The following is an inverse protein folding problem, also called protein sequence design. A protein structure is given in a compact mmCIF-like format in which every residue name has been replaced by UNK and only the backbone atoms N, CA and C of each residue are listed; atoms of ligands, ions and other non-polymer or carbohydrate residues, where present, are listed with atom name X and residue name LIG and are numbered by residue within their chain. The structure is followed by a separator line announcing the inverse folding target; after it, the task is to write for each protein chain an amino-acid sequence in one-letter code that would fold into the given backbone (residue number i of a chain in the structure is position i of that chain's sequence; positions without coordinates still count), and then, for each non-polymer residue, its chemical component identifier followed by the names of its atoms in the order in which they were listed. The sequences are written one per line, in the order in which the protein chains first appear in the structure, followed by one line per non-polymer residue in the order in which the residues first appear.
data_IF_300651922628
#
_entry.id   IF_300651922628
#
_cell.length_a   1.000
_cell.length_b   1.000
_cell.length_c   1.000
_cell.angle_alpha   90.00
_cell.angle_beta   90.00
_cell.angle_gamma   90.00
#
_symmetry.space_group_name_H-M   'P 1'
#
loop_
_entity.id
_entity.type
_entity.pdbx_description
1 polymer ?
#
# COMPACT_ATOMS: atom_id res chain seq x y z
N UNK A 1 -3.93 13.22 28.49
CA UNK A 1 -2.65 13.85 27.72
C UNK A 1 -3.87 13.82 25.82
N UNK A 2 -2.95 15.04 25.24
CA UNK A 2 -3.41 15.40 23.68
C UNK A 2 -3.29 13.96 23.15
N UNK A 3 -4.03 13.52 22.11
CA UNK A 3 -4.17 13.16 20.96
C UNK A 3 -2.68 13.49 19.97
N UNK A 4 -2.95 14.76 19.68
CA UNK A 4 -2.06 15.30 19.29
C UNK A 4 -0.64 16.38 20.09
N UNK A 5 0.30 15.23 20.36
CA UNK A 5 1.41 15.25 20.76
C UNK A 5 2.49 15.85 20.42
N UNK A 6 3.71 15.97 20.20
CA UNK A 6 4.79 16.90 19.60
C UNK A 6 5.49 15.33 19.03
N UNK A 7 5.51 14.46 19.58
CA UNK A 7 6.16 12.81 18.94
C UNK A 7 4.96 12.37 17.98
N UNK A 8 4.17 12.44 18.23
CA UNK A 8 2.99 11.73 17.38
C UNK A 8 3.02 12.63 15.88
N UNK A 9 2.87 13.94 16.39
CA UNK A 9 2.53 14.89 14.81
C UNK A 9 4.36 14.41 14.01
N UNK A 10 5.66 14.39 14.85
CA UNK A 10 6.66 14.01 13.91
C UNK A 10 6.27 12.69 13.37
N UNK A 11 5.75 11.34 14.08
CA UNK A 11 5.86 10.39 13.42
C UNK A 11 4.74 10.60 12.30
N UNK A 12 3.54 11.53 12.62
CA UNK A 12 2.85 11.54 11.19
C UNK A 12 3.14 12.10 10.28
N UNK A 13 4.08 13.03 10.24
CA UNK A 13 5.03 13.88 9.14
C UNK A 13 5.81 12.70 8.34
N UNK A 14 6.50 12.16 9.26
CA UNK A 14 7.34 10.54 8.71
C UNK A 14 6.66 9.80 7.91
N UNK A 15 5.39 9.15 8.29
CA UNK A 15 4.25 8.81 7.48
C UNK A 15 4.33 9.39 6.54
N UNK A 16 3.96 10.20 6.49
CA UNK A 16 3.41 11.15 5.06
C UNK A 16 4.68 11.11 3.88
N UNK A 17 5.93 11.77 4.76
CA UNK A 17 7.07 11.94 3.64
C UNK A 17 7.27 10.69 3.32
N UNK A 18 7.15 9.39 3.74
CA UNK A 18 7.99 8.00 3.42
C UNK A 18 6.70 7.79 2.49
N UNK A 19 5.68 7.67 2.61
CA UNK A 19 4.54 7.39 1.44
C UNK A 19 4.17 8.52 0.11
N UNK A 20 4.68 10.03 0.79
CA UNK A 20 4.24 10.89 -0.61
C UNK A 20 6.06 10.44 -1.75
N UNK A 21 7.15 10.20 -1.08
CA UNK A 21 8.12 9.87 -1.72
C UNK A 21 8.23 8.69 -2.53
N UNK A 22 7.37 7.55 -1.98
CA UNK A 22 7.36 6.42 -2.46
C UNK A 22 6.11 6.72 -3.62
N UNK A 23 4.86 7.10 -3.86
CA UNK A 23 3.85 7.79 -4.59
C UNK A 23 3.97 8.55 -5.45
N UNK A 24 4.90 9.36 -5.70
CA UNK A 24 5.37 10.46 -6.18
C UNK A 24 5.78 9.76 -7.62
N UNK A 25 6.60 8.77 -7.47
CA UNK A 25 7.25 7.98 -8.39
C UNK A 25 6.54 6.86 -8.79
N UNK A 26 5.91 6.02 -8.16
CA UNK A 26 5.06 4.72 -8.77
C UNK A 26 4.30 4.87 -9.90
N UNK A 27 3.59 5.63 -10.28
CA UNK A 27 2.66 5.53 -11.49
C UNK A 27 3.44 6.00 -12.80
N UNK A 28 4.97 6.52 -12.86
CA UNK A 28 5.37 7.11 -13.64
C UNK A 28 6.55 6.11 -13.79
N UNK A 29 7.11 5.04 -13.15
CA UNK A 29 8.35 4.31 -13.44
C UNK A 29 7.90 3.38 -14.24
N UNK A 30 6.96 2.61 -14.82
CA UNK A 30 6.77 1.61 -15.90
C UNK A 30 7.13 2.99 -17.32
N UNK A 31 6.46 4.25 -17.01
CA UNK A 31 7.07 5.01 -18.19
C UNK A 31 8.30 5.39 -18.56
N UNK A 32 9.12 5.48 -17.27
CA UNK A 32 10.52 5.82 -17.41
C UNK A 32 11.05 4.72 -17.78
N UNK A 33 10.86 3.31 -17.31
CA UNK A 33 11.24 2.03 -17.54
C UNK A 33 11.03 2.10 -19.69
N UNK A 34 10.10 2.66 -19.80
CA UNK A 34 9.65 2.51 -21.18
C UNK A 34 10.55 3.11 -22.10
N UNK A 35 10.77 5.00 -21.49
CA UNK A 35 11.28 5.21 -22.45
C UNK A 35 12.62 5.53 -22.15
N UNK A 36 13.46 5.39 -21.05
CA UNK A 36 14.97 5.62 -20.53
C UNK A 36 15.62 4.56 -20.97
N UNK A 37 15.01 3.27 -20.97
CA UNK A 37 15.64 1.88 -21.54
C UNK A 37 15.05 0.75 -22.31
N UNK A 38 14.15 1.09 -22.90
CA UNK A 38 13.36 0.62 -23.97
C UNK A 38 13.24 -0.83 -23.24
N UNK A 39 12.62 -0.90 -22.87
CA UNK A 39 12.42 -2.03 -21.85
C UNK A 39 10.86 -2.44 -21.87
N UNK A 40 10.86 -3.86 -22.15
CA UNK A 40 9.18 -4.43 -22.76
C UNK A 40 8.53 -4.56 -21.20
N UNK A 41 7.44 -4.90 -21.44
CA UNK A 41 6.35 -4.74 -20.81
C UNK A 41 6.10 -5.76 -19.20
N UNK A 42 6.48 -7.35 -19.82
CA UNK A 42 6.87 -7.99 -18.83
C UNK A 42 8.33 -7.78 -18.25
N UNK A 43 9.29 -6.99 -18.62
CA UNK A 43 10.50 -6.71 -17.71
C UNK A 43 10.22 -5.81 -17.24
N UNK A 44 9.56 -4.69 -17.80
CA UNK A 44 8.27 -3.93 -16.73
C UNK A 44 8.08 -3.87 -15.30
N UNK A 45 7.22 -5.29 -15.75
CA UNK A 45 6.45 -5.85 -14.68
C UNK A 45 7.56 -6.81 -13.55
N UNK A 46 8.61 -7.11 -14.31
CA UNK A 46 9.70 -8.04 -13.30
C UNK A 46 10.30 -6.89 -12.52
N UNK A 47 11.13 -6.04 -12.88
CA UNK A 47 11.72 -4.83 -12.41
C UNK A 47 10.63 -4.46 -11.00
N UNK A 48 9.56 -3.78 -11.27
CA UNK A 48 8.74 -3.69 -10.23
C UNK A 48 8.49 -4.23 -8.85
N UNK A 49 7.67 -5.41 -9.42
CA UNK A 49 7.48 -6.60 -8.64
C UNK A 49 8.62 -6.98 -8.30
N UNK A 50 9.85 -7.41 -8.44
CA UNK A 50 11.31 -7.32 -7.10
C UNK A 50 10.62 -6.50 -6.12
N UNK A 51 10.62 -5.14 -5.98
CA UNK A 51 10.46 -4.09 -5.18
C UNK A 51 9.43 -4.78 -3.92
N UNK A 52 8.41 -5.43 -4.03
CA UNK A 52 6.83 -6.00 -3.38
C UNK A 52 7.77 -7.39 -2.69
N UNK A 53 8.55 -8.00 -3.69
CA UNK A 53 8.80 -8.84 -3.20
C UNK A 53 10.14 -9.24 -1.82
N UNK A 54 10.69 -7.89 -2.22
CA UNK A 54 11.83 -7.58 -1.11
C UNK A 54 11.01 -7.19 0.19
N UNK A 55 10.30 -6.31 -0.22
CA UNK A 55 8.94 -5.82 0.89
C UNK A 55 8.51 -7.50 2.04
N UNK A 56 8.09 -7.83 1.13
CA UNK A 56 7.33 -9.25 1.75
C UNK A 56 8.60 -9.87 2.40
N UNK A 57 9.50 -10.23 1.79
CA UNK A 57 10.45 -10.79 3.09
C UNK A 57 10.99 -10.49 4.05
N UNK A 58 11.04 -8.98 3.59
CA UNK A 58 11.79 -8.47 4.65
C UNK A 58 10.77 -8.21 6.43
N UNK A 59 9.20 -8.09 6.02
CA UNK A 59 8.29 -7.89 6.91
C UNK A 59 8.03 -8.60 8.18
N UNK A 60 8.34 -9.99 8.07
CA UNK A 60 8.47 -11.27 9.45
C UNK A 60 9.62 -10.91 10.11
N UNK A 61 10.97 -10.57 9.27
CA UNK A 61 12.14 -9.66 10.44
C UNK A 61 11.93 -8.71 10.96
N UNK A 62 10.96 -6.90 10.20
CA UNK A 62 10.80 -6.08 10.97
C UNK A 62 10.36 -6.49 12.09
N UNK A 63 9.08 -7.32 12.51
CA UNK A 63 8.33 -7.20 13.07
C UNK A 63 9.59 -8.08 14.95
N UNK A 64 10.03 -9.01 14.67
CA UNK A 64 11.62 -9.33 15.56
C UNK A 64 12.15 -8.04 15.70
N UNK A 65 12.42 -7.35 14.85
CA UNK A 65 13.56 -6.20 15.20
C UNK A 65 13.17 -4.93 15.73
N UNK A 66 11.75 -4.97 15.78
CA UNK A 66 10.87 -4.05 16.35
C UNK A 66 11.12 -4.19 17.86
N UNK A 67 11.04 -5.30 17.93
CA UNK A 67 10.70 -5.97 19.64
C UNK A 67 12.20 -6.64 20.17
N UNK A 68 12.83 -6.70 19.38
CA UNK A 68 14.54 -6.88 19.79
C UNK A 68 14.97 -5.86 20.35
N UNK A 69 15.12 -4.98 19.43
CA UNK A 69 16.20 -3.52 19.20
C UNK A 69 15.54 -2.53 20.34
N UNK A 70 17.05 -1.80 20.16
CA UNK A 70 16.09 0.01 20.57
C UNK A 70 15.32 0.51 19.33
N UNK A 71 13.90 0.47 19.85
CA UNK A 71 13.06 0.72 18.05
C UNK A 71 13.35 2.41 18.08
N UNK A 72 14.01 3.36 18.58
CA UNK A 72 14.69 4.65 18.01
C UNK A 72 15.88 4.28 16.78
N UNK A 73 16.81 3.88 17.36
CA UNK A 73 17.71 2.81 16.53
C UNK A 73 17.48 2.28 14.94
N UNK A 74 16.10 1.31 15.26
CA UNK A 74 15.59 0.76 14.59
C UNK A 74 14.88 1.49 13.87
N UNK A 75 13.82 2.43 14.43
CA UNK A 75 13.72 3.31 13.17
C UNK A 75 14.52 4.42 12.36
N UNK A 76 15.72 4.98 13.45
CA UNK A 76 16.92 5.87 12.32
C UNK A 76 17.56 4.91 11.23
N UNK A 77 17.58 3.93 11.66
CA UNK A 77 18.80 3.03 10.09
C UNK A 77 17.68 2.82 9.02
N UNK A 78 16.56 2.23 9.23
CA UNK A 78 15.43 2.05 8.38
C UNK A 78 14.83 3.32 7.44
N UNK A 79 14.59 4.60 8.18
CA UNK A 79 14.66 5.69 7.53
C UNK A 79 16.00 6.10 6.67
N UNK A 80 17.18 5.66 7.45
CA UNK A 80 18.16 6.09 6.38
C UNK A 80 18.17 5.29 5.33
N UNK A 81 18.31 3.86 5.44
CA UNK A 81 18.16 3.22 4.80
C UNK A 81 17.03 3.31 3.60
N UNK A 82 15.77 3.95 3.36
CA UNK A 82 15.09 4.07 2.57
C UNK A 82 15.44 5.39 1.72
N UNK A 83 16.23 6.35 2.52
CA UNK A 83 16.37 7.81 1.80
C UNK A 83 17.84 7.24 0.79
N UNK A 84 18.64 6.72 1.31
CA UNK A 84 20.15 6.40 0.70
C UNK A 84 19.79 5.43 -0.53
N UNK A 85 18.30 4.71 -0.80
CA UNK A 85 18.25 3.84 -2.29
C UNK A 85 17.26 4.83 -3.25
N UNK A 86 17.50 6.10 -2.56
CA UNK A 86 17.12 7.63 -3.95
C UNK A 86 18.10 7.97 -4.37
N UNK A 87 19.51 7.60 -3.89
CA UNK A 87 20.63 7.92 -5.00
C UNK A 87 20.67 6.96 -5.40
N UNK A 88 20.34 5.91 -5.50
CA UNK A 88 20.91 4.68 -6.55
C UNK A 88 19.87 4.89 -7.30
N UNK A 89 19.01 5.03 -7.73
CA UNK A 89 18.12 5.67 -8.98
C UNK A 89 18.63 6.92 -9.78
N UNK A 90 19.18 7.92 -9.20
CA UNK A 90 19.73 9.20 -9.62
C UNK A 90 21.08 8.39 -10.41
N UNK A 91 21.79 7.71 -9.58
CA UNK A 91 23.08 6.59 -10.20
C UNK A 91 22.71 5.90 -11.13
N UNK A 92 21.59 5.44 -11.34
CA UNK A 92 21.51 3.91 -12.15
C UNK A 92 21.02 4.59 -13.90
N UNK A 93 22.51 4.03 -14.41
CA UNK A 93 22.56 4.26 -15.77
C UNK A 93 22.28 2.78 -16.71
N UNK A 94 21.90 2.31 -16.07
CA UNK A 94 21.36 0.61 -17.00
C UNK A 94 20.38 0.49 -16.66
N UNK A 95 19.27 -0.55 -17.29
CA UNK A 95 18.13 -1.40 -16.48
C UNK A 95 18.42 -2.69 -15.54
N UNK A 96 19.78 -3.20 -15.61
CA UNK A 96 20.01 -3.99 -14.46
C UNK A 96 20.25 -3.14 -13.18
N UNK A 97 21.01 -2.01 -13.05
CA UNK A 97 21.29 -1.37 -11.87
C UNK A 97 19.88 -0.90 -11.37
N UNK A 98 18.94 -0.04 -11.94
CA UNK A 98 17.86 0.54 -12.07
C UNK A 98 16.86 -1.02 -11.31
N UNK A 99 17.37 -2.27 -11.58
CA UNK A 99 16.17 -3.38 -11.10
C UNK A 99 17.08 -4.07 -10.16
N UNK A 100 18.24 -3.72 -9.58
CA UNK A 100 19.16 -4.01 -8.68
C UNK A 100 18.54 -2.84 -7.24
N UNK A 101 19.04 -2.02 -7.89
CA UNK A 101 18.20 -0.79 -6.69
C UNK A 101 16.70 -0.78 -6.54
N UNK A 102 15.90 -0.63 -7.06
CA UNK A 102 14.31 -0.74 -7.08
C UNK A 102 13.97 -2.21 -5.96
N UNK A 103 14.80 -3.38 -5.89
CA UNK A 103 14.61 -4.80 -5.48
C UNK A 103 15.23 -4.52 -4.25
N UNK A 104 16.61 -4.11 -3.88
CA UNK A 104 16.89 -3.69 -2.45
C UNK A 104 16.04 -2.52 -1.84
N UNK A 105 15.53 -1.58 -2.64
CA UNK A 105 14.58 -0.51 -2.31
C UNK A 105 13.64 -1.30 -1.02
N UNK A 106 12.73 -1.81 -1.81
CA UNK A 106 11.49 -2.84 -0.76
C UNK A 106 12.12 -3.29 0.57
N UNK A 107 13.09 -3.39 0.55
CA UNK A 107 13.80 -4.01 2.35
C UNK A 107 13.64 -2.83 3.42
N UNK A 108 14.03 -1.74 2.66
CA UNK A 108 13.54 -0.38 4.13
C UNK A 108 12.52 -0.13 4.25
N UNK A 109 11.88 0.11 3.02
CA UNK A 109 10.60 0.34 2.85
C UNK A 109 9.90 -0.42 2.95
N UNK A 110 9.32 -1.96 3.32
CA UNK A 110 8.85 -2.92 4.28
C UNK A 110 9.28 -2.48 5.72
N UNK A 111 10.33 -2.71 6.02
CA UNK A 111 11.28 -2.47 7.78
C UNK A 111 10.58 -0.92 8.03
N UNK A 112 10.67 0.03 7.35
CA UNK A 112 10.06 1.65 7.86
C UNK A 112 8.71 1.03 8.16
N UNK A 113 7.94 0.81 7.53
CA UNK A 113 6.22 0.84 7.41
C UNK A 113 5.86 0.64 8.79
N UNK A 114 6.56 -0.82 9.09
CA UNK A 114 6.22 -1.59 10.25
C UNK A 114 6.88 -1.00 11.39
N UNK A 115 8.30 -0.79 11.57
CA UNK A 115 8.55 0.30 12.71
C UNK A 115 8.00 1.48 12.99
N UNK A 116 7.96 2.58 11.95
CA UNK A 116 7.17 3.58 11.88
C UNK A 116 5.83 3.36 12.86
N UNK A 117 4.96 2.93 12.27
CA UNK A 117 3.51 2.28 12.52
C UNK A 117 3.45 1.86 14.37
N UNK A 118 4.28 0.75 14.52
CA UNK A 118 5.04 0.80 16.22
C UNK A 118 5.01 1.93 16.50
N UNK A 119 5.84 2.38 16.44
CA UNK A 119 6.44 4.00 17.16
C UNK A 119 5.24 4.61 17.46
N UNK A 120 4.24 5.08 16.24
CA UNK A 120 3.00 5.63 16.15
C UNK A 120 2.02 5.10 17.60
N UNK A 121 2.13 3.88 17.80
CA UNK A 121 1.32 3.14 19.06
C UNK A 121 2.17 3.70 20.35
N UNK A 122 3.62 3.67 20.32
CA UNK A 122 4.25 3.74 21.87
C UNK A 122 4.23 5.56 22.05
N UNK A 123 4.01 6.32 21.28
CA UNK A 123 4.28 7.98 21.29
C UNK A 123 2.56 8.04 21.43
N UNK A 124 1.57 7.54 21.26
CA UNK A 124 -0.04 7.84 21.52
C UNK A 124 -0.69 7.30 23.28
N UNK A 125 -0.96 8.09 23.66
CA UNK A 125 -1.47 7.96 25.07
C UNK A 125 -2.90 6.64 24.86
N UNK A 126 -2.38 5.34 25.61
CA UNK A 126 -3.15 4.29 25.94
C UNK A 126 -4.69 4.41 25.52
N UNK A 127 -5.55 5.41 26.25
CA UNK A 127 -6.70 5.86 25.80
C UNK A 127 -7.06 6.14 24.45
N UNK A 128 -6.29 6.39 23.82
CA UNK A 128 -6.89 7.20 22.57
C UNK A 128 -5.82 6.55 21.34
N UNK A 129 -5.60 5.14 21.68
CA UNK A 129 -4.67 4.46 20.73
C UNK A 129 -5.58 4.22 19.13
N UNK A 130 -6.65 3.95 19.44
CA UNK A 130 -7.77 3.33 18.31
C UNK A 130 -7.87 4.67 17.62
N UNK A 131 -8.18 5.45 17.91
CA UNK A 131 -8.61 6.74 17.48
C UNK A 131 -7.00 7.65 16.87
N UNK A 132 -5.64 7.49 17.07
CA UNK A 132 -4.61 7.82 16.56
C UNK A 132 -3.74 7.53 15.57
N UNK A 133 -4.20 5.59 15.82
CA UNK A 133 -3.95 4.61 14.43
C UNK A 133 -5.33 4.91 13.69
N UNK A 134 -6.23 5.47 13.12
CA UNK A 134 -7.15 5.70 12.84
C UNK A 134 -6.39 6.94 11.84
N UNK A 135 -5.51 8.00 12.59
CA UNK A 135 -5.19 9.04 11.87
C UNK A 135 -4.16 9.10 11.68
N UNK A 136 -3.24 7.62 11.16
CA UNK A 136 -1.74 7.12 11.06
C UNK A 136 -2.22 7.25 9.93
N UNK A 137 -3.22 6.28 9.51
CA UNK A 137 -3.58 5.47 8.22
C UNK A 137 -4.31 7.01 7.39
N UNK A 138 -5.16 8.08 7.93
CA UNK A 138 -5.50 8.87 6.99
C UNK A 138 -3.80 9.77 6.63
N UNK A 139 -2.83 9.48 6.97
CA UNK A 139 -1.50 10.22 6.95
C UNK A 139 -0.95 9.84 5.42
N UNK A 140 -1.01 8.39 5.35
CA UNK A 140 -0.87 7.30 4.15
C UNK A 140 -2.06 7.64 3.29
N UNK A 141 -3.16 8.04 3.35
CA UNK A 141 -4.16 8.23 2.27
C UNK A 141 -3.93 9.29 1.28
N UNK A 142 -3.63 10.63 2.27
CA UNK A 142 -3.28 11.66 2.10
C UNK A 142 -2.16 11.92 0.99
N UNK A 143 -0.89 10.61 1.37
CA UNK A 143 -0.21 10.88 0.65
C UNK A 143 -0.13 10.08 -0.63
N UNK A 144 -0.93 9.68 -0.67
CA UNK A 144 -1.76 8.80 -2.15
C UNK A 144 -2.56 9.15 -2.51
N UNK A 145 -3.42 10.16 -2.29
CA UNK A 145 -3.98 11.22 -2.55
C UNK A 145 -2.96 12.00 -3.93
N UNK A 146 -2.25 12.93 -3.23
CA UNK A 146 -1.63 14.13 -3.66
C UNK A 146 -0.09 13.72 -4.14
N UNK A 147 0.28 12.69 -3.90
CA UNK A 147 1.91 12.28 -4.83
C UNK A 147 1.63 12.23 -5.83
N UNK A 148 1.21 10.81 -6.64
CA UNK A 148 0.84 10.64 -7.75
C UNK A 148 0.25 11.77 -8.99
N UNK A 149 -0.34 12.43 -8.68
CA UNK A 149 -0.90 13.60 -9.07
C UNK A 149 0.16 14.70 -9.14
N UNK A 150 0.66 14.97 -7.97
CA UNK A 150 2.24 15.95 -8.04
C UNK A 150 3.16 15.12 -9.05
N UNK A 151 3.70 14.31 -8.97
CA UNK A 151 4.41 13.62 -9.84
C UNK A 151 3.97 13.62 -11.06
N UNK A 152 2.68 13.37 -11.51
CA UNK A 152 2.18 13.22 -13.15
C UNK A 152 2.55 14.65 -13.63
N UNK A 153 1.99 15.61 -13.04
CA UNK A 153 1.63 17.20 -13.20
C UNK A 153 3.26 17.58 -13.45
N UNK A 154 4.52 17.42 -12.75
CA UNK A 154 5.39 17.62 -12.49
C UNK A 154 6.65 17.16 -13.90
N UNK A 155 6.12 15.69 -13.88
CA UNK A 155 6.72 15.16 -15.42
C UNK A 155 6.00 15.48 -16.41
N UNK A 156 4.65 16.28 -16.92
CA UNK A 156 3.82 16.70 -17.53
C UNK A 156 4.46 17.92 -18.16
N UNK A 157 4.97 18.72 -17.06
CA UNK A 157 5.75 20.18 -17.27
C UNK A 157 6.84 20.08 -17.76
N UNK A 158 7.70 19.00 -17.12
CA UNK A 158 8.98 19.48 -17.20
C UNK A 158 9.63 18.51 -18.13
N UNK A 159 9.39 16.92 -18.11
CA UNK A 159 9.72 15.96 -19.18
C UNK A 159 10.53 15.40 -18.30
N UNK A 160 10.96 15.47 -17.10
CA UNK A 160 12.55 15.37 -16.68
C UNK A 160 11.96 14.37 -15.76
N UNK A 161 12.68 12.88 -15.57
CA UNK A 161 12.04 11.50 -14.71
C UNK A 161 13.35 11.96 -13.57
N UNK A 162 14.32 12.63 -13.86
CA UNK A 162 15.34 12.94 -13.01
C UNK A 162 15.08 13.90 -12.06
N UNK A 163 14.53 15.14 -11.88
CA UNK A 163 14.03 15.80 -11.36
C UNK A 163 12.81 15.14 -10.24
N UNK A 164 12.44 14.19 -10.67
CA UNK A 164 11.35 13.48 -9.30
C UNK A 164 11.93 12.86 -8.63
N UNK A 165 13.39 11.77 -9.40
CA UNK A 165 14.17 11.15 -8.35
C UNK A 165 14.76 12.14 -7.31
N UNK A 166 15.10 13.30 -7.54
CA UNK A 166 15.43 14.16 -6.79
C UNK A 166 14.64 14.56 -5.23
N UNK A 167 13.30 15.34 -5.83
CA UNK A 167 12.01 15.60 -4.83
C UNK A 167 11.96 14.66 -4.11
N UNK A 168 12.16 13.07 -4.66
CA UNK A 168 11.57 11.95 -3.45
C UNK A 168 13.09 12.27 -2.84
N UNK A 169 14.02 11.81 -3.08
CA UNK A 169 15.47 12.02 -2.47
C UNK A 169 15.00 13.00 -1.35
N UNK A 170 15.12 14.54 -1.26
CA UNK A 170 14.55 15.64 -0.41
C UNK A 170 13.43 15.04 0.60
N UNK A 171 12.06 14.28 -0.08
CA UNK A 171 10.99 13.99 0.99
C UNK A 171 11.44 13.07 1.70
N UNK A 172 12.41 12.14 1.11
CA UNK A 172 12.61 10.93 2.15
C UNK A 172 13.96 11.37 2.94
N UNK A 173 14.73 12.32 2.51
CA UNK A 173 15.23 13.12 3.72
C UNK A 173 14.90 13.40 4.58
N UNK A 174 13.85 14.10 4.27
CA UNK A 174 12.71 14.85 5.17
C UNK A 174 12.26 14.06 6.32
N UNK A 175 11.93 12.55 5.64
CA UNK A 175 11.64 11.78 6.89
C UNK A 175 12.45 11.03 7.79
N UNK A 176 13.52 11.28 7.11
CA UNK A 176 14.50 10.26 8.33
C UNK A 176 15.54 11.66 8.75
N UNK A 177 15.42 12.58 8.42
CA UNK A 177 15.89 13.88 9.78
C UNK A 177 14.51 14.14 10.94
N UNK A 178 13.03 13.97 10.12
CA UNK A 178 12.25 14.20 11.36
C UNK A 178 12.23 12.90 12.34
N UNK A 179 12.48 11.87 11.51
CA UNK A 179 12.70 10.28 12.06
C UNK A 179 13.99 10.57 13.68
N UNK A 180 14.98 11.30 12.92
CA UNK A 180 16.10 11.29 14.05
C UNK A 180 15.57 12.67 15.29
N UNK A 181 14.70 13.18 15.43
CA UNK A 181 13.71 14.32 16.36
C UNK A 181 13.06 13.61 16.49
N UNK A 182 12.33 11.99 16.81
CA UNK A 182 11.37 11.66 17.18
C UNK A 182 11.95 11.05 18.79
N UNK A 183 11.16 11.26 19.68
CA UNK A 183 11.98 11.00 21.16
C UNK A 183 10.74 10.02 21.74
N UNK A 184 11.53 8.53 22.20
CA UNK A 184 10.11 7.61 23.03
C UNK A 184 10.38 7.54 23.99
N UNK A 185 9.11 6.98 24.72
CA UNK A 185 9.36 6.83 26.07
C UNK A 185 10.48 5.27 26.51
N UNK A 186 11.09 6.02 27.20
CA UNK A 186 11.92 4.83 28.06
C UNK A 186 11.06 3.34 28.04
N UNK A 187 11.68 2.39 27.13
CA UNK A 187 11.09 0.88 27.66
C UNK A 187 11.68 0.13 28.53
N UNK A 188 10.36 -0.41 29.62
CA UNK A 188 11.09 -1.21 30.12
C UNK A 188 11.97 -2.58 28.98
N UNK A 189 12.87 -3.10 29.12
CA UNK A 189 13.41 -4.43 28.61
C UNK A 189 12.45 -5.47 28.85
N UNK A 190 11.67 -6.06 27.57
CA UNK A 190 11.30 -6.90 27.38
C UNK A 190 11.95 -8.30 28.21
N UNK A 191 11.76 -9.23 29.60
CA UNK A 191 12.38 -9.86 29.83
C UNK A 191 12.77 -11.38 29.23
N UNK A 192 11.22 -11.64 28.43
CA UNK A 192 11.20 -12.82 27.44
C UNK A 192 11.93 -12.49 26.01
N UNK A 193 12.95 -13.31 25.78
CA UNK A 193 12.98 -13.42 23.99
C UNK A 193 12.47 -13.37 23.25
N UNK A 194 11.31 -13.45 22.34
CA UNK A 194 10.54 -13.56 21.61
C UNK A 194 10.97 -14.82 20.67
N UNK A 195 10.38 -15.98 21.06
CA UNK A 195 10.85 -17.23 20.11
C UNK A 195 10.29 -17.14 18.79
N UNK A 196 11.27 -17.37 18.09
CA UNK A 196 11.02 -17.58 16.68
C UNK A 196 9.80 -18.43 16.27
N UNK A 197 8.94 -18.43 16.33
CA UNK A 197 7.56 -19.80 15.54
C UNK A 197 6.70 -19.00 14.44
N UNK A 198 6.46 -19.71 13.13
CA UNK A 198 6.01 -19.92 12.58
C UNK A 198 4.39 -18.97 12.53
N UNK A 199 4.04 -19.35 13.95
CA UNK A 199 2.58 -18.81 13.58
C UNK A 199 2.58 -17.47 14.09
N UNK A 200 3.91 -16.71 14.59
CA UNK A 200 4.32 -15.37 14.83
C UNK A 200 4.51 -14.87 13.37
N UNK A 201 4.49 -15.69 12.38
CA UNK A 201 4.57 -14.61 10.92
C UNK A 201 3.13 -14.46 10.02
N UNK A 202 2.65 -15.54 10.18
CA UNK A 202 0.98 -15.52 9.78
C UNK A 202 -0.24 -16.38 10.01
N UNK A 203 -1.07 -15.85 10.23
CA UNK A 203 -2.58 -16.20 11.01
C UNK A 203 -2.69 -17.25 9.92
N UNK A 204 -2.86 -18.38 10.48
CA UNK A 204 -3.73 -19.74 9.14
C UNK A 204 -4.68 -19.46 9.82
N UNK A 205 -5.35 -19.26 10.71
CA UNK A 205 -6.83 -19.17 11.00
C UNK A 205 -7.80 -18.12 9.93
N UNK A 206 -6.99 -17.37 9.46
CA UNK A 206 -7.42 -16.34 8.44
C UNK A 206 -6.88 -16.55 6.65
N UNK A 207 -6.64 -17.85 6.72
CA UNK A 207 -6.28 -18.14 5.37
C UNK A 207 -7.27 -17.76 4.24
N UNK A 208 -8.56 -17.85 4.73
CA UNK A 208 -9.50 -17.20 3.44
C UNK A 208 -9.67 -16.12 3.07
N UNK A 209 -9.89 -15.65 4.47
CA UNK A 209 -9.55 -14.27 4.22
C UNK A 209 -8.26 -13.79 3.30
N UNK A 210 -6.90 -14.05 3.80
CA UNK A 210 -5.72 -14.34 2.81
C UNK A 210 -5.23 -13.90 1.06
N UNK A 211 -6.65 -15.51 1.01
CA UNK A 211 -6.70 -15.63 -0.35
C UNK A 211 -7.55 -14.73 -0.92
N UNK A 212 -8.53 -14.11 -0.29
CA UNK A 212 -9.18 -13.17 -0.96
C UNK A 212 -8.81 -11.52 -1.16
N UNK A 213 -8.12 -11.50 0.34
CA UNK A 213 -7.59 -9.88 0.18
C UNK A 213 -6.62 -10.07 -1.26
N UNK A 214 -6.08 -11.04 -1.42
CA UNK A 214 -4.45 -11.15 -2.54
C UNK A 214 -5.02 -10.66 -3.59
N UNK A 215 -6.28 -10.66 -3.78
CA UNK A 215 -7.22 -11.08 -5.47
C UNK A 215 -7.32 -9.44 -5.30
N UNK A 216 -7.27 -8.82 -4.27
CA UNK A 216 -7.87 -7.29 -4.49
C UNK A 216 -6.36 -6.33 -4.61
N UNK A 217 -5.34 -7.12 -3.90
CA UNK A 217 -4.22 -6.62 -4.05
C UNK A 217 -3.81 -6.61 -5.36
N UNK A 218 -4.31 -7.53 -6.29
CA UNK A 218 -3.47 -7.93 -7.36
C UNK A 218 -4.50 -7.09 -8.03
N UNK A 219 -5.82 -6.57 -8.52
CA UNK A 219 -6.05 -5.84 -8.94
C UNK A 219 -5.12 -4.66 -8.65
N UNK A 220 -5.31 -4.06 -7.84
CA UNK A 220 -4.75 -2.55 -7.42
C UNK A 220 -3.01 -2.98 -7.25
N UNK A 221 -2.41 -3.85 -7.80
CA UNK A 221 -0.68 -3.91 -8.05
C UNK A 221 -1.13 -3.24 -9.71
N UNK A 222 -1.57 -3.72 -10.68
CA UNK A 222 -1.79 -3.51 -12.19
C UNK A 222 -2.66 -2.61 -12.32
N UNK A 223 -3.47 -1.41 -11.80
CA UNK A 223 -3.98 -0.18 -11.69
C UNK A 223 -3.00 0.47 -11.28
N UNK A 224 -2.41 0.32 -10.22
CA UNK A 224 -1.35 1.93 -9.32
C UNK A 224 -0.28 1.69 -10.40
N UNK A 225 0.21 0.77 -10.86
CA UNK A 225 1.79 0.58 -11.57
C UNK A 225 1.27 1.14 -13.22
N UNK A 226 -0.19 0.72 -13.86
CA UNK A 226 0.15 0.81 -15.39
C UNK A 226 -0.88 1.88 -15.58
N UNK A 227 -2.05 2.27 -15.14
CA UNK A 227 -3.32 3.42 -15.53
C UNK A 227 -2.45 4.15 -16.35
N UNK A 228 -1.18 4.92 -15.79
CA UNK A 228 -0.82 6.18 -16.04
C UNK A 228 0.02 5.87 -17.48
N UNK A 229 0.55 5.08 -17.92
CA UNK A 229 1.06 4.69 -19.43
C UNK A 229 0.15 4.17 -20.08
N UNK A 230 -0.94 3.03 -19.65
CA UNK A 230 -2.57 2.78 -20.27
C UNK A 230 -3.56 3.82 -20.78
N UNK A 231 -3.36 4.88 -19.92
CA UNK A 231 -4.17 6.56 -20.42
C UNK A 231 -3.45 7.20 -21.19
N UNK A 232 -1.90 7.24 -21.16
CA UNK A 232 -1.27 7.97 -22.15
C UNK A 232 -1.11 7.36 -23.48
N UNK A 233 -1.11 6.24 -23.79
CA UNK A 233 -0.82 5.12 -25.17
C UNK A 233 -2.50 4.32 -25.05
N UNK A 234 -3.28 4.29 -24.70
CA UNK A 234 -4.35 3.98 -25.17
C UNK A 234 -5.75 5.03 -25.46
N UNK A 235 -5.72 5.84 -24.86
CA UNK A 235 -6.75 6.63 -23.99
C UNK A 235 -6.42 7.88 -24.37
N UNK A 236 -5.65 8.09 -25.19
CA UNK A 236 -4.67 9.77 -25.33
C UNK A 236 -4.59 10.78 -24.22
N UNK A 237 -4.37 10.28 -22.72
CA UNK A 237 -4.99 11.17 -21.87
C UNK A 237 -3.32 11.56 -21.62
N UNK A 238 -2.90 12.72 -21.78
CA UNK A 238 -1.64 12.96 -21.92
C UNK A 238 -1.58 14.07 -19.69
N UNK A 239 -2.50 14.53 -19.53
CA UNK A 239 -2.70 15.28 -18.16
C UNK A 239 -3.54 14.91 -17.49
N UNK A 240 -4.21 14.49 -17.95
CA UNK A 240 -5.43 14.01 -17.00
C UNK A 240 -5.24 12.80 -16.05
N UNK A 241 -3.86 11.52 -16.09
CA UNK A 241 -3.50 10.67 -15.10
C UNK A 241 -3.68 10.89 -13.62
N UNK A 242 -3.27 12.55 -13.13
CA UNK A 242 -3.22 13.09 -12.05
C UNK A 242 -4.26 13.07 -11.58
N UNK A 243 -5.50 13.44 -12.46
CA UNK A 243 -6.79 13.83 -11.67
C UNK A 243 -7.64 12.43 -11.49
N UNK A 244 -6.92 11.02 -12.25
CA UNK A 244 -7.76 9.85 -11.57
C UNK A 244 -7.11 9.40 -10.33
N UNK A 245 -5.70 9.69 -9.75
CA UNK A 245 -5.47 9.63 -8.49
C UNK A 245 -5.84 10.59 -7.28
N UNK A 246 -5.82 11.88 -8.30
CA UNK A 246 -6.94 12.76 -6.91
C UNK A 246 -8.63 12.14 -6.99
N UNK A 247 -8.97 11.80 -7.86
CA UNK A 247 -10.58 10.91 -7.59
C UNK A 247 -10.49 9.56 -6.61
N UNK A 248 -9.71 9.08 -7.27
CA UNK A 248 -9.11 8.07 -6.41
C UNK A 248 -9.56 8.26 -5.35
N UNK A 249 -8.27 9.03 -4.81
CA UNK A 249 -8.11 9.27 -3.30
C UNK A 249 -9.25 10.18 -2.55
N UNK A 250 -9.91 10.72 -3.05
CA UNK A 250 -11.12 11.34 -2.99
C UNK A 250 -12.17 10.47 -2.67
N UNK A 251 -12.23 9.49 -3.18
CA UNK A 251 -13.20 8.19 -2.98
C UNK A 251 -12.90 7.26 -1.81
N UNK A 252 -11.21 7.34 -1.31
CA UNK A 252 -11.18 6.36 -0.29
C UNK A 252 -11.14 7.76 1.17
N UNK A 253 -11.13 8.66 1.02
CA UNK A 253 -11.48 9.85 1.78
C UNK A 253 -13.14 9.52 2.24
N UNK A 254 -13.11 10.08 1.47
CA UNK A 254 -15.37 9.44 1.40
C UNK A 254 -15.77 8.56 2.33
N UNK A 255 -15.35 7.12 1.62
CA UNK A 255 -15.37 6.47 1.91
C UNK A 255 -15.65 5.86 3.22
N UNK A 256 -14.52 6.17 4.29
CA UNK A 256 -14.17 6.23 5.23
C UNK A 256 -15.25 7.42 6.20
N UNK A 257 -15.98 8.28 5.75
CA UNK A 257 -17.03 9.00 6.35
C UNK A 257 -17.87 7.75 6.45
N UNK A 258 -18.12 7.50 5.73
CA UNK A 258 -19.41 6.49 6.03
C UNK A 258 -19.07 5.28 6.68
N UNK A 259 -18.52 4.76 5.79
CA UNK A 259 -17.74 3.31 6.61
C UNK A 259 -17.68 3.49 7.92
N UNK A 260 -16.74 4.38 8.59
CA UNK A 260 -16.65 3.88 9.67
C UNK A 260 -17.62 4.05 11.10
N UNK A 261 -18.73 5.00 10.87
CA UNK A 261 -19.76 4.54 11.60
C UNK A 261 -20.31 3.03 11.58
N UNK A 262 -20.22 2.07 10.30
CA UNK A 262 -21.33 1.25 10.25
C UNK A 262 -19.96 -0.01 11.11
N UNK A 263 -18.60 0.19 10.85
CA UNK A 263 -17.52 -1.00 11.07
C UNK A 263 -17.43 -0.61 12.91
N UNK A 264 -17.83 0.55 13.27
CA UNK A 264 -17.76 0.65 15.09
C UNK A 264 -18.80 -0.14 15.40
N UNK A 265 -20.32 -0.11 14.27
CA UNK A 265 -21.09 -1.00 14.80
C UNK A 265 -21.08 -2.63 14.42
N UNK A 266 -19.81 -2.86 14.55
CA UNK A 266 -19.73 -4.62 14.02
C UNK A 266 -19.75 -4.88 12.86
N UNK A 267 -20.92 -4.17 11.88
CA UNK A 267 -20.87 -4.61 10.52
C UNK A 267 -19.63 -4.78 9.56
N UNK A 268 -18.50 -5.44 10.01
CA UNK A 268 -17.47 -5.72 8.85
C UNK A 268 -18.11 -6.36 7.52
N UNK A 269 -18.89 -7.34 7.82
CA UNK A 269 -19.30 -8.24 6.47
C UNK A 269 -19.71 -7.43 5.32
N UNK A 270 -20.93 -6.49 5.99
CA UNK A 270 -21.69 -5.74 4.75
C UNK A 270 -20.75 -4.34 4.43
N UNK A 271 -19.77 -3.91 5.07
CA UNK A 271 -18.84 -2.84 4.63
C UNK A 271 -18.14 -3.33 3.76
N UNK A 272 -17.41 -4.72 4.19
CA UNK A 272 -16.98 -5.52 3.04
C UNK A 272 -17.41 -5.48 1.71
N UNK A 273 -18.90 -6.06 1.77
CA UNK A 273 -19.48 -6.25 0.57
C UNK A 273 -20.06 -5.28 0.03
N UNK A 274 -19.75 -4.15 0.46
CA UNK A 274 -20.07 -2.71 -0.31
C UNK A 274 -19.12 -2.42 -0.84
N UNK A 275 -17.76 -2.66 -0.53
CA UNK A 275 -16.62 -1.58 -0.62
C UNK A 275 -16.11 -2.90 -1.79
N UNK A 276 -16.33 -3.92 -2.10
CA UNK A 276 -15.81 -5.06 -2.63
C UNK A 276 -17.02 -4.75 -4.18
N UNK A 277 -18.19 -4.50 -3.89
CA UNK A 277 -19.04 -4.49 -5.16
C UNK A 277 -18.54 -3.15 -5.98
N UNK A 278 -18.71 -1.97 -4.79
CA UNK A 278 -18.33 -0.56 -5.56
C UNK A 278 -16.96 -0.59 -6.31
N UNK A 279 -15.78 -1.38 -6.08
CA UNK A 279 -14.96 -1.92 -6.66
C UNK A 279 -14.46 -2.33 -7.80
N UNK A 280 -15.71 -3.52 -7.76
CA UNK A 280 -16.13 -4.05 -9.17
C UNK A 280 -16.34 -3.38 -10.01
N UNK A 281 -17.50 -2.65 -9.78
CA UNK A 281 -18.15 -1.70 -10.58
C UNK A 281 -17.20 -0.59 -10.99
N UNK A 282 -16.27 0.14 -10.47
CA UNK A 282 -15.41 0.79 -10.84
C UNK A 282 -14.14 0.09 -11.61
N UNK A 283 -13.74 -1.31 -11.96
CA UNK A 283 -12.82 -1.98 -12.49
C UNK A 283 -13.67 -2.12 -13.41
N UNK A 284 -14.76 -2.54 -13.62
CA UNK A 284 -15.49 -3.30 -14.57
C UNK A 284 -15.62 -2.03 -15.62
N UNK A 285 -15.99 -0.91 -15.14
CA UNK A 285 -16.37 0.23 -15.39
C UNK A 285 -15.15 0.97 -16.67
N UNK A 286 -13.85 0.39 -16.06
CA UNK A 286 -12.44 0.98 -16.47
C UNK A 286 -11.92 0.21 -17.75
N UNK A 287 -12.38 -1.30 -17.65
CA UNK A 287 -12.30 -2.17 -18.40
C UNK A 287 -12.79 -2.41 -19.79
N UNK A 288 -13.89 -2.21 -19.51
CA UNK A 288 -15.23 -2.72 -20.34
C UNK A 288 -15.64 -1.35 -21.45
N UNK A 289 -15.65 -0.16 -20.49
CA UNK A 289 -15.69 1.57 -21.12
C UNK A 289 -14.70 2.43 -21.51
N UNK A 290 -13.84 1.88 -22.30
CA UNK A 290 -12.19 2.90 -22.72
C UNK A 290 -12.58 4.01 -23.27
N UNK A 291 -13.50 4.80 -22.60
CA UNK A 291 -13.41 6.19 -22.48
C UNK A 291 -13.25 7.66 -21.66
N UNK A 292 -12.88 8.70 -21.97
CA UNK A 292 -12.39 9.33 -20.69
C UNK A 292 -13.52 9.27 -19.64
N UNK A 293 -14.34 9.81 -19.34
CA UNK A 293 -15.15 10.13 -18.45
C UNK A 293 -15.78 8.62 -17.93
N UNK A 294 -15.09 7.16 -18.51
CA UNK A 294 -15.30 6.03 -17.47
C UNK A 294 -13.71 5.93 -16.52
N UNK A 295 -12.98 6.15 -17.45
CA UNK A 295 -11.71 6.33 -16.85
C UNK A 295 -11.45 7.25 -15.33
N UNK A 296 -12.09 8.52 -15.39
CA UNK A 296 -12.14 9.22 -14.23
C UNK A 296 -13.22 8.72 -13.02
N UNK A 297 -14.44 8.18 -13.73
CA UNK A 297 -15.53 7.63 -13.05
C UNK A 297 -15.29 6.24 -12.20
N UNK A 298 -14.49 5.08 -12.69
CA UNK A 298 -13.73 4.09 -11.73
C UNK A 298 -12.48 4.18 -11.00
N UNK A 299 -11.77 5.54 -11.37
CA UNK A 299 -11.30 6.31 -10.36
C UNK A 299 -11.94 6.32 -8.91
N UNK A 300 -12.84 7.24 -8.72
CA UNK A 300 -13.55 7.20 -7.69
C UNK A 300 -14.71 6.34 -7.01
N UNK A 301 -15.15 5.20 -8.02
CA UNK A 301 -15.59 4.32 -7.54
C UNK A 301 -14.73 3.17 -6.92
N UNK A 302 -13.82 2.75 -7.64
CA UNK A 302 -12.16 1.88 -7.08
C UNK A 302 -12.24 2.67 -5.48
N UNK A 303 -11.70 3.60 -5.70
CA UNK A 303 -11.70 5.09 -4.03
C UNK A 303 -12.41 4.51 -3.24
N UNK A 304 -14.02 4.74 -3.76
CA UNK A 304 -14.73 4.19 -2.70
C UNK A 304 -14.97 3.01 -2.41
N UNK A 305 -14.68 1.84 -2.95
CA UNK A 305 -14.64 0.74 -2.76
C UNK A 305 -13.90 0.15 -1.88
N UNK A 306 -12.56 0.37 -2.38
CA UNK A 306 -11.21 0.18 -1.52
C UNK A 306 -11.10 1.03 -0.20
N UNK A 307 -11.72 1.69 0.21
CA UNK A 307 -11.47 2.50 1.18
C UNK A 307 -12.89 1.78 1.98
N UNK A 308 -13.90 1.12 1.57
CA UNK A 308 -14.63 0.58 2.49
C UNK A 308 -14.23 -0.69 3.02
N UNK A 309 -13.48 -1.61 2.23
CA UNK A 309 -12.95 -3.03 1.52
C UNK A 309 -11.75 -3.33 2.24
N UNK A 310 -11.03 -2.28 2.39
CA UNK A 310 -9.72 -2.81 3.10
C UNK A 310 -9.43 -2.68 4.62
N UNK A 311 -10.53 -1.58 5.12
CA UNK A 311 -11.10 -1.60 6.78
C UNK A 311 -11.58 -2.24 7.33
N UNK A 312 -12.39 -2.90 6.43
CA UNK A 312 -13.59 -3.90 6.97
C UNK A 312 -12.46 -5.35 7.10
N UNK A 313 -11.92 -5.92 6.51
CA UNK A 313 -11.02 -7.12 6.30
C UNK A 313 -10.09 -6.93 6.91
N UNK A 314 -9.18 -5.55 7.79
CA UNK A 314 -8.31 -5.36 8.61
C UNK A 314 -9.02 -5.74 9.97
N UNK A 315 -10.36 -5.10 10.61
CA UNK A 315 -10.94 -5.84 11.37
C UNK A 315 -11.62 -7.30 11.48
N UNK A 316 -12.26 -7.70 10.23
CA UNK A 316 -12.24 -9.27 10.12
C UNK A 316 -10.61 -10.30 10.94
N UNK A 317 -9.56 -10.08 9.98
CA UNK A 317 -8.53 -10.60 10.79
C UNK A 317 -7.74 -10.34 11.60
N UNK A 318 -8.30 -9.13 12.57
CA UNK A 318 -8.22 -9.05 13.86
C UNK A 318 -9.13 -9.91 14.79
N UNK A 319 -10.44 -9.78 14.61
CA UNK A 319 -11.34 -10.32 14.97
C UNK A 319 -11.25 -11.94 14.75
N UNK A 320 -10.81 -12.86 13.88
CA UNK A 320 -10.60 -14.02 14.06
C UNK A 320 -9.14 -14.53 14.81
N UNK A 321 -8.15 -13.31 15.10
CA UNK A 321 -7.08 -13.34 16.19
C UNK A 321 -7.55 -13.34 17.38
N UNK A 322 -6.25 -14.45 18.04
CA UNK A 322 -6.45 -14.02 19.87
C UNK A 322 -6.10 -13.16 20.06
N UNK A 323 -6.09 -12.74 21.11
CA UNK A 323 -6.07 -11.07 21.80
C UNK A 323 -4.20 -10.96 21.75
N UNK A 324 -3.26 -12.25 21.60
CA UNK A 324 -2.03 -11.84 21.87
C UNK A 324 -1.43 -12.16 20.22
N UNK A 325 -2.08 -12.33 19.38
CA UNK A 325 -2.01 -12.52 17.89
C UNK A 325 -2.25 -11.23 16.74
N UNK A 326 -2.51 -10.00 17.69
CA UNK A 326 -3.11 -8.98 16.83
C UNK A 326 -2.34 -8.42 16.20
N UNK A 327 -0.86 -8.21 16.59
CA UNK A 327 0.35 -8.31 15.42
C UNK A 327 0.53 -9.18 14.54
N UNK A 328 0.21 -10.42 14.50
CA UNK A 328 0.36 -11.34 13.31
C UNK A 328 -1.01 -11.33 12.65
N UNK A 329 -2.09 -11.02 12.88
CA UNK A 329 -3.09 -10.87 12.41
C UNK A 329 -2.96 -9.27 11.50
N UNK A 330 -2.05 -8.22 11.73
CA UNK A 330 -1.81 -7.27 10.84
C UNK A 330 -1.09 -7.23 10.10
N UNK A 331 0.12 -8.13 10.23
CA UNK A 331 1.04 -8.60 9.30
C UNK A 331 0.54 -9.34 8.53
N UNK A 332 -0.16 -10.03 8.34
CA UNK A 332 -0.88 -11.44 7.43
C UNK A 332 -1.43 -10.67 6.47
N UNK A 333 -2.42 -9.40 7.02
CA UNK A 333 -2.86 -9.01 5.60
C UNK A 333 -2.45 -8.26 4.92
N UNK A 334 -1.39 -7.38 5.45
CA UNK A 334 0.14 -6.91 4.93
C UNK A 334 0.61 -7.29 3.71
N UNK A 335 0.75 -8.71 4.13
CA UNK A 335 1.50 -9.69 3.43
C UNK A 335 0.87 -10.34 2.51
N UNK A 336 -0.55 -10.56 2.91
CA UNK A 336 -1.55 -11.04 1.40
C UNK A 336 -2.03 -9.77 0.82
N UNK A 337 -2.00 -8.79 0.75
CA UNK A 337 -1.89 -7.69 0.57
C UNK A 337 -0.86 -7.02 -1.23
N UNK A 338 0.06 -7.42 -0.49
CA UNK A 338 1.64 -6.88 -1.32
C UNK A 338 1.81 -8.15 -2.44
N UNK A 339 1.15 -9.58 -1.62
CA UNK A 339 1.27 -10.66 -2.54
C UNK A 339 0.69 -10.30 -3.55
N UNK A 340 0.01 -10.20 -3.05
CA UNK A 340 -1.60 -10.35 -4.41
C UNK A 340 -1.13 -9.05 -5.40
N UNK A 341 -0.49 -7.59 -5.10
CA UNK A 341 -0.19 -6.93 -5.51
C UNK A 341 1.60 -7.04 -6.46
N UNK A 342 2.41 -7.87 -6.05
CA UNK A 342 3.82 -8.40 -6.67
C UNK A 342 3.17 -9.24 -7.90
N UNK A 343 1.81 -9.97 -7.33
CA UNK A 343 1.78 -10.95 -8.94
C UNK A 343 0.98 -10.11 -9.55
N UNK A 344 0.19 -9.20 -9.18
CA UNK A 344 -0.74 -8.51 -10.23
C UNK A 344 0.08 -7.67 -10.88
N UNK A 345 1.34 -6.95 -10.72
CA UNK A 345 2.28 -5.98 -10.88
C UNK A 345 3.16 -7.15 -12.09
N UNK A 346 3.90 -7.96 -11.94
CA UNK A 346 4.28 -8.78 -12.96
C UNK A 346 3.11 -9.81 -13.44
N UNK A 347 2.14 -10.18 -13.42
CA UNK A 347 1.32 -10.57 -14.35
C UNK A 347 0.70 -9.21 -15.74
N UNK A 348 0.70 -8.48 -14.67
CA UNK A 348 -0.26 -7.23 -15.92
C UNK A 348 0.93 -6.92 -16.72
N UNK A 349 2.30 -6.96 -16.33
CA UNK A 349 2.89 -6.28 -17.25
C UNK A 349 3.39 -7.51 -18.28
N UNK A 350 3.51 -9.07 -18.38
CA UNK A 350 3.52 -10.40 -19.11
C UNK A 350 1.95 -9.98 -19.94
N UNK A 351 0.71 -9.77 -19.60
CA UNK A 351 -0.38 -9.68 -20.21
C UNK A 351 -0.13 -8.50 -21.47
N UNK A 352 0.08 -7.25 -20.91
CA UNK A 352 0.09 -6.39 -21.60
C UNK A 352 1.36 -6.23 -23.02
N UNK A 353 2.49 -7.04 -22.37
CA UNK A 353 2.97 -7.54 -23.66
C UNK A 353 2.83 -7.83 -24.93
N UNK A 354 1.96 -9.22 -24.08
CA UNK A 354 2.16 -10.68 -25.62
C UNK A 354 -0.08 -10.04 -25.89
N UNK A 355 -0.77 -9.29 -25.07
CA UNK A 355 -1.57 -9.58 -25.81
C UNK A 355 -2.33 -7.93 -25.60
N UNK A 356 -1.41 -6.83 -25.05
CA UNK A 356 -1.89 -5.70 -25.08
C UNK A 356 -2.36 -4.97 -23.53
N UNK A 357 -2.43 -3.67 -23.07
CA UNK A 357 -3.10 -2.90 -21.71
C UNK A 357 -4.51 -3.24 -21.63
N UNK A 358 -5.58 -3.61 -22.66
CA UNK A 358 -6.64 -3.93 -22.58
C UNK A 358 -7.15 -5.06 -21.99
N UNK A 359 -6.27 -5.92 -22.35
CA UNK A 359 -6.10 -7.59 -22.35
C UNK A 359 -5.93 -7.16 -20.17
N UNK A 360 -5.03 -7.02 -20.06
CA UNK A 360 -4.33 -6.85 -18.81
C UNK A 360 -5.49 -6.10 -17.92
N UNK A 361 -6.33 -5.34 -18.05
CA UNK A 361 -7.24 -4.42 -17.65
C UNK A 361 -8.40 -5.06 -17.58
N UNK A 362 -8.63 -5.93 -18.73
CA UNK A 362 -10.18 -6.95 -18.87
C UNK A 362 -9.78 -8.21 -17.68
N UNK A 363 -8.48 -8.53 -17.72
CA UNK A 363 -8.08 -9.55 -16.40
C UNK A 363 -8.43 -9.27 -15.20
N UNK A 364 -7.83 -8.10 -14.88
CA UNK A 364 -7.93 -7.27 -13.54
C UNK A 364 -10.11 -7.41 -13.33
N UNK A 365 -10.68 -6.91 -14.26
CA UNK A 365 -12.10 -6.90 -13.70
C UNK A 365 -12.22 -8.11 -13.81
N UNK A 366 -11.96 -9.46 -14.51
CA UNK A 366 -12.69 -10.71 -14.05
C UNK A 366 -12.02 -11.55 -12.55
N UNK A 367 -10.91 -10.79 -12.39
CA UNK A 367 -9.96 -11.09 -10.81
C UNK A 367 -11.04 -10.57 -9.85
N UNK A 368 -11.19 -9.25 -9.61
CA UNK A 368 -12.01 -8.22 -9.08
C UNK A 368 -13.22 -9.23 -8.57
N UNK A 369 -13.94 -9.81 -10.23
CA UNK A 369 -14.86 -10.42 -10.02
C UNK A 369 -15.36 -11.75 -9.47
N UNK A 370 -14.02 -12.42 -9.35
CA UNK A 370 -13.54 -13.51 -8.91
C UNK A 370 -13.32 -13.47 -7.23
N UNK A 371 -12.83 -12.31 -6.87
CA UNK A 371 -12.67 -12.26 -5.78
C UNK A 371 -13.99 -11.49 -4.74
N UNK A 372 -14.80 -11.13 -5.39
CA UNK A 372 -16.32 -10.63 -5.19
C UNK A 372 -16.86 -11.86 -4.90
N UNK A 373 -17.07 -12.59 -5.94
CA UNK A 373 -17.86 -14.20 -5.89
C UNK A 373 -17.27 -14.47 -4.68
N UNK A 374 -16.23 -15.09 -4.57
CA UNK A 374 -14.97 -15.72 -3.42
C UNK A 374 -15.66 -14.89 -2.05
N UNK A 375 -15.95 -13.91 -2.31
CA UNK A 375 -15.77 -12.90 -0.62
C UNK A 375 -17.75 -13.50 -0.26
N UNK A 376 -18.83 -13.34 -1.39
CA UNK A 376 -19.82 -13.44 -0.77
C UNK A 376 -20.39 -14.74 -0.95
N UNK A 377 -19.83 -15.95 -1.80
CA UNK A 377 -20.16 -17.21 -1.13
C UNK A 377 -19.74 -17.94 -0.23
N UNK A 378 -17.98 -17.38 0.16
CA UNK A 378 -16.99 -18.18 0.86
C UNK A 378 -16.84 -17.40 2.21
N UNK A 379 -16.20 -16.26 1.53
CA UNK A 379 -15.15 -15.51 2.64
C UNK A 379 -16.00 -15.13 4.36
N UNK A 380 -17.21 -14.29 3.60
CA UNK A 380 -18.29 -13.83 4.33
C UNK A 380 -18.75 -14.75 5.41
N UNK A 381 -18.94 -15.95 5.32
CA UNK A 381 -19.30 -17.23 5.71
C UNK A 381 -18.53 -17.69 6.85
N UNK A 382 -17.60 -17.87 6.17
CA UNK A 382 -16.10 -18.08 7.23
C UNK A 382 -15.91 -17.42 8.08
N UNK A 383 -15.92 -15.98 7.87
CA UNK A 383 -15.19 -15.24 9.03
C UNK A 383 -16.45 -15.41 9.87
N UNK A 384 -17.66 -15.31 9.76
CA UNK A 384 -19.20 -14.85 10.58
C UNK A 384 -18.68 -16.64 11.74
N UNK A 385 -18.10 -17.69 10.73
CA UNK A 385 -18.14 -18.97 11.85
C UNK A 385 -16.91 -18.34 12.43
N UNK A 386 -16.00 -17.99 12.24
CA UNK A 386 -14.64 -18.10 12.54
C UNK A 386 -13.93 -16.59 13.74
N UNK A 387 -15.39 -15.61 13.73
CA UNK A 387 -14.65 -14.89 14.67
C UNK A 387 -15.01 -14.93 15.96
N UNK A 388 -14.24 -14.84 16.82
CA UNK A 388 -14.00 -14.67 18.19
C UNK A 388 -14.82 -13.70 18.68
N UNK A 389 -16.32 -14.17 19.49
CA UNK A 389 -17.12 -13.05 20.07
C UNK A 389 -15.70 -12.87 21.59
N UNK A 390 -15.78 -11.21 21.61
CA UNK A 390 -15.51 -10.66 23.10
C UNK A 390 -16.34 -11.53 24.01
N UNK A 391 -15.68 -12.45 24.76
CA UNK A 391 -16.72 -12.25 26.27
C UNK A 391 -16.02 -11.55 27.26
#
# INVERSE_FOLDING_TARGET
MKLWNREYNKVMVCNFLLFFAFYLLTPLLPLYLDQQFDADKDMIGLVLSGYVVATLLVRPFSGFMVDSFDRKTVLTICFFAFFICFTGYVGAGTLLMFAIVRTLHGIPFGATTVVNSTVAIDVLPSSRRNEGIGYYGLSNNLAMAVAPSTGIYIYNVTGNFMLLFWISLILAFGGFYCATRVKLPKREKAQAKPVLSLDHFFLGRAWLLAINISFFGLCWGVMSNYVAIYGKQQLGITDGTGIFFMLLSAGLIVSRLFGSKSLRKGKMTLNATVGVLLSLAGYSLFAFVPTQWSFYLSALLVGLGNGQMYPAFLNMFIKVARHDQRGTANSSILISWDLGMGIGILLGGVIAENVGFSAAFHTVAFMQAAGALLFILATGRFFQRRRLDEN
#
